data_IF_136361984099
#
_entry.id   IF_136361984099
#
_cell.length_a   1.000
_cell.length_b   1.000
_cell.length_c   1.000
_cell.angle_alpha   90.00
_cell.angle_beta   90.00
_cell.angle_gamma   90.00
#
_symmetry.space_group_name_H-M   'P 1'
#
loop_
_entity.id
_entity.type
_entity.pdbx_description
1 polymer ?
#
# COMPACT_ATOMS: atom_id res chain seq x y z
N UNK A 1 -1.98 26.94 14.46
CA UNK A 1 -1.01 25.95 15.07
C UNK A 1 -0.43 25.29 13.91
N UNK A 2 1.43 25.33 13.48
CA UNK A 2 2.25 24.58 13.01
C UNK A 2 2.03 23.12 13.66
N UNK A 3 1.83 21.99 12.55
CA UNK A 3 2.18 20.22 12.71
C UNK A 3 3.85 20.15 11.75
N UNK A 4 4.33 20.42 12.40
CA UNK A 4 5.63 20.07 11.33
C UNK A 4 6.01 18.56 11.76
N UNK A 5 5.76 17.12 11.21
CA UNK A 5 6.57 16.31 11.60
C UNK A 5 7.21 15.62 10.57
N UNK A 6 8.72 15.81 10.86
CA UNK A 6 9.60 15.49 10.02
C UNK A 6 9.99 13.82 10.06
N UNK A 7 9.27 12.86 9.34
CA UNK A 7 10.18 11.58 9.86
C UNK A 7 11.75 11.67 9.12
N UNK A 8 12.62 11.09 9.83
CA UNK A 8 13.89 10.63 9.74
C UNK A 8 13.70 9.63 8.11
N UNK A 9 14.92 9.68 7.16
CA UNK A 9 14.82 8.88 6.37
C UNK A 9 14.73 7.25 6.91
N UNK A 10 13.62 6.75 7.64
CA UNK A 10 13.35 5.48 7.45
C UNK A 10 13.10 5.07 5.80
N UNK A 11 14.15 3.78 5.49
CA UNK A 11 13.97 3.84 3.94
C UNK A 11 12.58 3.74 3.57
N UNK A 12 12.17 4.93 2.56
CA UNK A 12 10.77 5.34 3.05
C UNK A 12 10.32 4.07 2.31
N UNK A 13 9.00 3.24 3.04
CA UNK A 13 8.35 2.48 2.13
C UNK A 13 7.71 2.64 0.56
N UNK A 14 7.98 1.49 -0.04
CA UNK A 14 8.07 1.78 -1.37
C UNK A 14 6.52 2.50 -1.74
N UNK A 15 5.20 2.25 -1.36
CA UNK A 15 4.22 3.19 -1.09
C UNK A 15 4.40 3.90 -1.01
N UNK A 16 5.16 4.92 -0.19
CA UNK A 16 4.91 6.43 0.44
C UNK A 16 4.94 7.33 -1.13
N UNK A 17 5.60 6.79 -2.27
CA UNK A 17 4.91 8.12 -3.45
C UNK A 17 3.60 7.93 -3.26
N UNK A 18 2.68 6.66 -3.08
CA UNK A 18 1.12 6.35 -3.29
C UNK A 18 0.88 6.44 -1.93
N UNK A 19 0.92 7.80 -0.80
CA UNK A 19 0.45 7.92 0.32
C UNK A 19 0.39 6.50 1.26
N UNK A 20 1.56 5.74 1.22
CA UNK A 20 1.31 5.20 2.43
C UNK A 20 1.88 5.74 3.63
N UNK A 21 1.96 5.59 4.63
CA UNK A 21 2.16 6.54 5.58
C UNK A 21 2.06 5.25 7.52
N UNK A 22 2.58 5.95 8.42
CA UNK A 22 2.28 5.26 9.55
C UNK A 22 1.03 4.76 10.05
N UNK A 23 -0.16 5.08 9.48
CA UNK A 23 -1.98 5.04 10.28
C UNK A 23 -2.14 3.51 9.29
N UNK A 24 -1.31 3.31 7.68
CA UNK A 24 -1.55 2.82 6.82
C UNK A 24 -0.81 1.09 7.32
N UNK A 25 0.04 2.08 7.82
CA UNK A 25 1.31 0.55 8.56
C UNK A 25 0.72 -0.04 9.44
N UNK A 26 0.19 0.43 10.47
CA UNK A 26 -0.70 0.28 11.81
C UNK A 26 -1.99 -0.17 11.22
N UNK A 27 -2.41 -0.13 10.10
CA UNK A 27 -3.90 -0.62 10.06
C UNK A 27 -3.49 -1.95 9.50
N UNK A 28 -2.50 -2.08 8.21
CA UNK A 28 -2.11 -3.17 8.18
C UNK A 28 -1.58 -4.14 8.52
N UNK A 29 -0.92 -3.92 9.72
CA UNK A 29 0.28 -5.15 10.61
C UNK A 29 -1.31 -6.44 10.52
N UNK A 30 -2.28 -6.97 10.91
CA UNK A 30 -2.90 -8.21 10.83
C UNK A 30 -2.75 -8.61 10.10
N UNK A 31 -2.79 -8.28 8.91
CA UNK A 31 -2.47 -8.64 7.33
C UNK A 31 -1.31 -9.41 6.89
N UNK A 32 -0.51 -8.41 7.51
CA UNK A 32 0.96 -8.90 7.41
C UNK A 32 1.62 -9.59 7.90
N UNK A 33 0.81 -9.87 9.29
CA UNK A 33 0.89 -11.43 10.26
C UNK A 33 0.42 -12.35 9.27
N UNK A 34 -0.40 -12.06 8.62
CA UNK A 34 -0.86 -13.59 7.47
C UNK A 34 -0.47 -14.11 6.36
N UNK A 35 0.95 -12.96 5.71
CA UNK A 35 1.40 -13.22 5.06
C UNK A 35 1.33 -12.07 3.91
N UNK A 36 0.23 -11.33 4.06
CA UNK A 36 -0.21 -10.48 2.63
C UNK A 36 0.65 -9.36 2.87
N UNK A 37 0.60 -9.30 1.46
CA UNK A 37 1.48 -7.58 1.04
C UNK A 37 0.62 -6.61 0.54
N UNK A 38 1.16 -5.85 1.35
CA UNK A 38 0.58 -4.04 1.49
C UNK A 38 0.89 -4.28 -0.53
N UNK A 39 -0.12 -3.36 -0.86
CA UNK A 39 -0.60 -2.64 -2.26
C UNK A 39 -1.59 -1.26 -2.79
N UNK A 40 -1.13 -0.53 -3.38
CA UNK A 40 -2.02 0.44 -4.08
C UNK A 40 -2.21 0.28 -5.30
N UNK A 41 -3.82 0.09 -5.44
CA UNK A 41 -4.84 -0.22 -6.52
C UNK A 41 -4.31 1.33 -7.08
N UNK A 42 -4.31 1.10 -8.11
CA UNK A 42 -3.76 2.35 -9.34
C UNK A 42 -4.85 2.24 -10.52
N UNK A 43 -5.30 1.36 -11.10
CA UNK A 43 -6.13 1.04 -11.55
C UNK A 43 -7.47 0.25 -11.88
N UNK A 44 -8.26 0.21 -11.90
CA UNK A 44 -9.78 -0.82 -12.47
C UNK A 44 -10.07 -0.90 -13.79
N UNK A 45 -10.45 -2.29 -14.13
CA UNK A 45 -10.63 -2.95 -15.15
C UNK A 45 -11.32 -4.19 -14.88
N UNK A 46 -12.08 -4.34 -15.87
CA UNK A 46 -13.51 -5.68 -15.68
C UNK A 46 -13.04 -6.79 -15.35
N UNK A 47 -13.07 -6.68 -13.90
CA UNK A 47 -12.96 -8.12 -13.07
C UNK A 47 -11.78 -7.81 -12.73
N UNK A 48 -10.84 -6.83 -13.00
CA UNK A 48 -8.83 -6.99 -12.37
C UNK A 48 -8.77 -5.23 -12.26
N UNK A 49 -7.58 -5.50 -11.18
CA UNK A 49 -6.70 -4.18 -10.92
C UNK A 49 -5.74 -4.11 -11.06
N UNK A 50 -5.02 -3.46 -11.28
CA UNK A 50 -3.41 -2.84 -11.86
C UNK A 50 -3.27 -2.36 -10.08
N UNK A 51 -2.30 -3.18 -9.29
CA UNK A 51 -1.55 -2.84 -7.79
C UNK A 51 0.01 -2.55 -7.87
N UNK A 52 0.20 -1.60 -7.09
CA UNK A 52 1.75 -1.05 -7.15
C UNK A 52 2.19 -1.49 -5.76
N UNK A 53 3.10 -2.87 -5.73
CA UNK A 53 3.40 -3.29 -4.28
C UNK A 53 4.76 -2.78 -4.49
N UNK A 54 5.63 -2.99 -3.19
CA UNK A 54 6.96 -3.31 -2.77
C UNK A 54 7.70 -3.92 -4.50
N UNK A 55 7.26 -5.10 -4.36
CA UNK A 55 8.34 -5.55 -5.91
C UNK A 55 7.49 -5.12 -6.88
N UNK A 56 7.08 -4.39 -7.01
CA UNK A 56 6.57 -4.14 -8.32
C UNK A 56 5.05 -4.00 -8.62
N UNK A 57 4.50 -3.33 -9.96
CA UNK A 57 3.18 -3.23 -10.21
C UNK A 57 2.50 -5.18 -10.41
N UNK A 58 1.40 -5.47 -10.01
CA UNK A 58 1.52 -6.66 -10.11
C UNK A 58 -0.22 -6.74 -10.86
N UNK A 59 -1.06 -7.36 -11.49
CA UNK A 59 -1.93 -7.52 -12.25
C UNK A 59 -2.87 -8.47 -11.16
N UNK A 60 -3.84 -7.97 -10.26
CA UNK A 60 -4.62 -8.89 -9.49
C UNK A 60 -6.39 -8.67 -9.49
N UNK A 61 -6.58 -9.92 -10.06
CA UNK A 61 -8.29 -10.12 -10.07
C UNK A 61 -8.83 -9.93 -8.96
N UNK A 62 -9.96 -9.26 -9.22
CA UNK A 62 -11.43 -9.18 -8.30
C UNK A 62 -12.39 -10.38 -8.20
N UNK A 63 -11.98 -11.28 -7.66
CA UNK A 63 -13.14 -12.22 -7.01
C UNK A 63 -14.50 -12.16 -7.26
N UNK A 64 -14.77 -12.84 -8.88
CA UNK A 64 -16.38 -12.57 -8.85
C UNK A 64 -17.10 -12.88 -7.65
N UNK A 65 -17.93 -12.22 -7.43
CA UNK A 65 -18.71 -12.26 -6.34
C UNK A 65 -19.96 -12.67 -6.82
#
# INVERSE_FOLDING_TARGET
MSFSFSPAPSSAHPLTPYGWDEDWAAAFSPYAEQGLVPGRVVRVDRGQCDVITADGTVRADTAFV
#
